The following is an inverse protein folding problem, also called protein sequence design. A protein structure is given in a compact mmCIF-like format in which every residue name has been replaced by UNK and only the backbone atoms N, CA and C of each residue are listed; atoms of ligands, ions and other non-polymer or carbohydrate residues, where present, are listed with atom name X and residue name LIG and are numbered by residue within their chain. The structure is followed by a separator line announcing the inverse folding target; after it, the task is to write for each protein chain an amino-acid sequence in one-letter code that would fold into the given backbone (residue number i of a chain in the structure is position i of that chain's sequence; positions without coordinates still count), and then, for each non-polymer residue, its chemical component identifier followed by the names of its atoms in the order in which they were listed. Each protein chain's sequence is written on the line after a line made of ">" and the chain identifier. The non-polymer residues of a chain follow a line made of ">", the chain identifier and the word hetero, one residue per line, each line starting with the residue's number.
data_IF_468474733166
#
_entry.id   IF_468474733166
#
_cell.length_a   1.000
_cell.length_b   1.000
_cell.length_c   1.000
_cell.angle_alpha   90.00
_cell.angle_beta   90.00
_cell.angle_gamma   90.00
#
_symmetry.space_group_name_H-M   'P 1'
#
loop_
_entity.id
_entity.type
_entity.pdbx_description
1 polymer ?
#
# COMPACT_ATOMS: atom_id res chain seq x y z
N UNK A 1 10.89 -0.48 -4.30
CA UNK A 1 10.04 1.29 -4.72
C UNK A 1 9.59 0.84 -6.13
N UNK A 2 10.97 0.52 -7.26
CA UNK A 2 10.69 0.88 -8.72
C UNK A 2 9.17 0.29 -9.09
N UNK A 3 8.77 -0.79 -8.80
CA UNK A 3 8.07 -1.39 -9.51
C UNK A 3 6.45 -0.55 -9.22
N UNK A 4 6.19 0.17 -7.94
CA UNK A 4 5.03 1.36 -8.14
C UNK A 4 4.80 1.90 -8.94
N UNK A 5 6.38 2.61 -8.87
CA UNK A 5 5.80 3.27 -10.40
C UNK A 5 6.13 3.16 -11.16
N UNK A 6 6.21 1.64 -12.26
CA UNK A 6 6.26 1.24 -13.13
C UNK A 6 4.46 0.32 -13.11
N UNK A 7 3.89 -0.27 -12.06
CA UNK A 7 3.01 -0.20 -12.22
C UNK A 7 1.87 0.31 -12.71
N UNK A 8 0.84 -0.07 -13.47
CA UNK A 8 -0.57 0.10 -14.24
C UNK A 8 -1.11 0.39 -13.27
N UNK A 9 -2.15 1.91 -13.65
CA UNK A 9 -3.02 2.26 -12.43
C UNK A 9 -3.79 1.13 -11.64
N UNK A 10 -4.48 0.18 -12.05
CA UNK A 10 -5.31 -0.95 -11.80
C UNK A 10 -4.53 -1.65 -10.57
N UNK A 11 -3.24 -1.70 -10.96
CA UNK A 11 -2.19 -2.57 -10.35
C UNK A 11 -2.01 -1.75 -8.76
N UNK A 12 -1.65 -0.44 -9.31
CA UNK A 12 -1.61 0.24 -7.95
C UNK A 12 -2.21 0.36 -7.46
N UNK A 13 -3.67 0.57 -7.65
CA UNK A 13 -4.93 0.85 -6.89
C UNK A 13 -4.92 -0.46 -6.24
N UNK A 14 -4.47 -1.70 -6.74
CA UNK A 14 -4.78 -3.06 -6.08
C UNK A 14 -3.92 -3.39 -4.86
N UNK A 15 -2.58 -2.55 -4.95
CA UNK A 15 -1.57 -2.47 -4.16
C UNK A 15 -2.16 -1.43 -2.56
N UNK A 16 -3.02 -0.57 -3.09
CA UNK A 16 -3.52 0.48 -2.21
C UNK A 16 -4.21 -0.20 -1.58
N UNK A 17 -5.25 -0.81 -1.97
CA UNK A 17 -6.39 -1.90 -1.48
C UNK A 17 -5.81 -2.99 -0.51
N UNK A 18 -4.84 -4.04 -1.30
CA UNK A 18 -3.93 -5.04 0.04
C UNK A 18 -3.10 -4.06 1.04
N UNK A 19 -2.63 -3.23 0.87
CA UNK A 19 -2.28 -2.27 2.21
C UNK A 19 -3.42 -1.45 3.05
N UNK A 20 -3.98 -0.83 2.73
CA UNK A 20 -4.97 -0.36 3.15
C UNK A 20 -5.97 -1.54 4.36
N UNK A 21 -6.02 -3.03 3.65
CA UNK A 21 -6.53 -4.11 4.39
C UNK A 21 -5.92 -4.35 5.58
N UNK A 22 -4.54 -4.58 5.45
CA UNK A 22 -3.15 -5.18 6.22
C UNK A 22 -3.38 -3.83 7.27
N UNK A 23 -3.13 -2.55 6.97
CA UNK A 23 -3.64 -2.23 8.10
C UNK A 23 -4.51 -1.58 8.75
N UNK A 24 -5.80 -1.61 8.26
CA UNK A 24 -6.97 -1.31 8.46
C UNK A 24 -7.49 -2.72 8.12
N UNK A 25 -7.86 -3.38 8.74
CA UNK A 25 -9.05 -4.53 8.72
C UNK A 25 -10.33 -4.23 8.50
N UNK A 26 -10.83 -3.62 7.38
CA UNK A 26 -12.25 -3.42 7.19
C UNK A 26 -12.28 -4.12 6.09
N UNK A 27 -13.39 -5.16 6.23
CA UNK A 27 -13.69 -6.21 5.05
C UNK A 27 -14.26 -5.07 3.75
N UNK A 28 -12.96 -5.02 3.04
CA UNK A 28 -13.61 -4.57 1.67
C UNK A 28 -13.86 -5.37 0.30
N UNK A 29 -14.82 -5.50 -0.05
CA UNK A 29 -15.63 -6.02 -0.95
C UNK A 29 -14.83 -6.78 -2.67
N UNK A 30 -13.82 -5.64 -2.60
CA UNK A 30 -12.92 -5.82 -3.58
C UNK A 30 -12.46 -6.59 -3.87
N UNK A 31 -12.08 -6.91 -2.41
CA UNK A 31 -10.51 -8.00 -2.19
C UNK A 31 -10.97 -9.65 -2.39
N UNK A 32 -10.83 -10.38 -2.88
CA UNK A 32 -10.96 -11.76 -2.38
C UNK A 32 -10.76 -12.18 -1.45
N UNK A 33 -11.56 -13.78 -1.56
CA UNK A 33 -11.82 -14.17 -0.08
C UNK A 33 -9.85 -15.02 0.51
N UNK A 34 -8.77 -14.88 -0.43
CA UNK A 34 -7.58 -15.56 -0.54
C UNK A 34 -6.91 -14.34 -0.29
N UNK A 35 -7.08 -13.38 -0.97
CA UNK A 35 -7.05 -11.71 -0.40
C UNK A 35 -6.76 -11.74 1.14
N UNK A 36 -8.00 -11.23 1.20
CA UNK A 36 -8.48 -10.74 2.72
C UNK A 36 -8.18 -11.83 3.72
N UNK A 37 -7.83 -13.24 3.91
CA UNK A 37 -7.12 -13.99 4.64
C UNK A 37 -5.82 -13.93 4.77
N UNK A 38 -5.18 -13.38 3.75
CA UNK A 38 -3.78 -13.25 3.55
C UNK A 38 -3.04 -11.63 4.28
N UNK A 39 -4.22 -10.71 4.12
CA UNK A 39 -4.55 -9.07 4.55
C UNK A 39 -4.30 -9.59 5.91
N UNK A 40 -5.42 -10.12 6.80
CA UNK A 40 -5.53 -10.80 7.65
C UNK A 40 -4.17 -11.29 8.65
N UNK A 41 -4.14 -12.07 8.41
CA UNK A 41 -2.36 -13.27 8.67
C UNK A 41 -1.72 -12.16 8.81
N UNK A 42 -0.83 -11.55 7.69
CA UNK A 42 -0.04 -10.29 7.62
C UNK A 42 -0.32 -9.13 8.78
N UNK A 43 -1.83 -8.82 8.78
CA UNK A 43 -1.81 -8.20 9.95
C UNK A 43 -1.59 -8.30 11.40
N UNK A 44 -2.09 -9.68 11.36
CA UNK A 44 -1.72 -10.15 12.42
C UNK A 44 -0.58 -10.91 12.70
N UNK A 45 0.58 -10.64 12.24
CA UNK A 45 1.97 -11.06 11.78
C UNK A 45 2.31 -9.90 12.30
N UNK A 46 2.15 -8.49 11.90
CA UNK A 46 2.82 -7.30 12.54
C UNK A 46 2.09 -6.62 14.50
N UNK A 47 3.36 -6.30 14.91
CA UNK A 47 3.09 -5.86 16.12
C UNK A 47 1.93 -5.27 16.26
N UNK A 48 1.25 -5.56 17.41
CA UNK A 48 -0.19 -4.41 18.20
C UNK A 48 0.43 -3.20 17.94
N UNK A 49 1.27 -2.35 18.11
CA UNK A 49 1.97 -1.40 17.95
C UNK A 49 2.40 -1.17 16.61
N UNK A 50 2.02 -1.95 15.65
CA UNK A 50 2.14 -1.63 14.28
C UNK A 50 0.96 -0.67 13.57
N UNK A 51 -0.16 -0.27 14.11
CA UNK A 51 -0.93 0.79 13.21
C UNK A 51 -0.11 1.55 13.13
N UNK A 52 0.84 1.64 11.66
CA UNK A 52 2.06 2.48 11.62
C UNK A 52 1.40 4.10 11.03
N UNK A 53 0.09 3.52 11.07
CA UNK A 53 -0.23 5.31 10.49
C UNK A 53 -1.68 5.38 11.62
N UNK A 54 -2.14 6.03 12.64
CA UNK A 54 -3.61 6.17 12.52
C UNK A 54 -4.56 6.45 11.25
N UNK A 55 -4.05 6.23 10.50
CA UNK A 55 -5.00 7.23 9.05
C UNK A 55 -5.72 6.17 8.49
N UNK A 56 -7.02 6.26 7.81
CA UNK A 56 -7.58 5.86 7.09
C UNK A 56 -7.62 5.70 5.47
N UNK A 57 -7.04 7.10 5.02
CA UNK A 57 -6.08 6.93 3.90
C UNK A 57 -5.02 5.88 3.35
N UNK A 58 -4.93 5.04 2.87
CA UNK A 58 -3.82 3.77 2.12
C UNK A 58 -2.71 4.69 1.14
N UNK A 59 -3.00 5.94 1.08
CA UNK A 59 -2.04 6.52 0.49
C UNK A 59 -0.70 7.82 1.19
N UNK A 60 -1.32 7.33 2.72
CA UNK A 60 -0.49 8.22 3.34
C UNK A 60 0.63 7.13 4.01
N UNK A 61 0.49 5.76 3.54
CA UNK A 61 1.58 5.01 4.01
C UNK A 61 2.14 4.89 2.91
N UNK A 62 1.72 5.13 1.50
CA UNK A 62 2.77 5.30 -0.03
C UNK A 62 3.84 6.26 0.80
N UNK A 63 3.29 7.53 1.11
CA UNK A 63 4.41 8.46 0.89
C UNK A 63 4.98 8.82 2.27
N UNK A 64 4.72 7.94 3.49
CA UNK A 64 5.93 7.69 4.16
C UNK A 64 6.72 6.82 3.88
N UNK A 65 6.54 5.79 2.61
CA UNK A 65 7.71 5.07 2.84
C UNK A 65 8.48 5.35 1.47
N UNK A 66 7.83 6.08 -0.04
CA UNK A 66 8.81 6.50 -0.79
C UNK A 66 9.59 7.78 -0.24
N UNK A 67 10.31 7.52 -1.30
CA UNK A 67 11.16 8.91 -0.98
C UNK A 67 10.74 10.39 -1.31
N UNK A 68 11.32 11.18 -1.34
CA UNK A 68 10.44 12.83 -1.80
C UNK A 68 10.48 12.56 -2.81
N UNK A 69 11.26 12.33 -3.77
CA UNK A 69 11.89 12.53 -5.01
C UNK A 69 10.84 10.92 -5.96
N UNK A 70 10.57 10.04 -5.03
CA UNK A 70 9.35 9.24 -6.26
C UNK A 70 8.38 9.42 -5.86
N UNK A 71 7.83 10.23 -4.96
CA UNK A 71 6.30 10.61 -4.44
C UNK A 71 6.03 11.69 -5.53
N UNK A 72 7.04 12.40 -5.67
CA UNK A 72 6.52 13.78 -7.01
C UNK A 72 6.36 13.18 -8.32
N UNK A 73 6.64 11.87 -8.62
CA UNK A 73 6.33 11.37 -9.67
C UNK A 73 4.96 10.62 -9.96
N UNK A 74 4.78 9.83 -8.54
CA UNK A 74 3.52 9.23 -8.14
C UNK A 74 2.31 9.40 -8.10
N UNK A 75 2.48 10.88 -7.19
CA UNK A 75 1.24 11.84 -7.12
C UNK A 75 0.43 12.36 -8.75
N UNK A 76 1.32 12.67 -9.79
CA UNK A 76 0.79 13.06 -10.90
C UNK A 76 -0.18 11.63 -11.68
N UNK A 77 -0.05 10.07 -10.83
CA UNK A 77 -0.59 9.07 -11.48
C UNK A 77 -2.18 9.42 -10.18
N UNK A 78 -2.52 10.47 -9.21
CA UNK A 78 -3.63 10.48 -8.45
C UNK A 78 -4.34 11.38 -8.71
N UNK A 79 -5.71 11.63 -8.12
CA UNK A 79 -6.36 12.98 -7.80
C UNK A 79 -5.65 14.24 -7.24
N UNK A 80 -5.41 15.15 -7.92
CA UNK A 80 -4.89 16.47 -7.66
C UNK A 80 -5.35 16.88 -6.16
N UNK A 81 -6.12 16.66 -5.65
CA UNK A 81 -7.02 17.07 -4.67
C UNK A 81 -6.84 16.49 -3.61
N UNK A 82 -6.76 14.92 -3.69
CA UNK A 82 -6.09 14.47 -2.77
C UNK A 82 -4.90 14.08 -2.16
N UNK A 83 -3.89 14.34 -3.67
CA UNK A 83 -2.62 14.57 -2.91
C UNK A 83 -2.19 15.86 -2.20
N UNK A 84 -2.90 17.05 -2.70
CA UNK A 84 -2.49 18.25 -1.92
C UNK A 84 -2.90 17.84 -0.32
N UNK A 85 -4.17 17.23 -0.26
CA UNK A 85 -4.81 16.97 1.18
C UNK A 85 -3.90 16.23 2.11
N UNK A 86 -3.16 15.15 1.66
CA UNK A 86 -2.28 14.29 2.39
C UNK A 86 -0.97 15.13 2.02
N UNK A 87 -0.37 16.18 1.46
CA UNK A 87 0.56 16.89 1.31
C UNK A 87 0.53 18.15 2.79
N UNK A 88 -0.69 18.41 3.22
CA UNK A 88 -0.88 18.83 4.34
C UNK A 88 -0.28 17.91 5.55
N UNK A 89 -0.30 17.09 5.44
CA UNK A 89 -0.13 15.85 6.74
C UNK A 89 1.30 15.98 6.57
N UNK A 90 2.15 16.80 7.48
CA UNK A 90 3.76 16.81 7.53
C UNK A 90 4.27 16.08 8.66
N UNK A 91 3.97 15.26 9.39
CA UNK A 91 4.38 14.64 10.72
C UNK A 91 4.33 13.13 9.95
N UNK A 92 4.45 12.47 9.38
CA UNK A 92 4.64 11.08 8.98
C UNK A 92 5.91 10.42 10.26
N UNK A 93 5.60 9.98 11.03
CA UNK A 93 7.03 9.36 11.57
C UNK A 93 7.85 8.33 10.66
N UNK A 94 8.84 8.78 10.73
CA UNK A 94 9.71 7.82 10.19
C UNK A 94 9.70 6.42 10.32
N UNK A 95 9.66 5.94 9.44
CA UNK A 95 9.31 4.74 9.56
C UNK A 95 9.05 3.57 8.44
N UNK A 96 10.38 4.27 7.41
CA UNK A 96 10.71 3.61 6.51
C UNK A 96 11.02 2.24 6.68
N UNK A 97 11.63 1.39 7.50
CA UNK A 97 12.14 0.30 7.68
C UNK A 97 11.04 -0.65 7.66
N UNK A 98 10.06 -0.40 8.43
CA UNK A 98 8.72 -1.60 9.01
C UNK A 98 7.72 -1.45 7.42
N UNK A 99 7.70 0.00 7.15
CA UNK A 99 7.08 0.15 5.98
C UNK A 99 7.30 -0.41 4.84
N UNK A 100 8.87 -0.26 4.74
CA UNK A 100 9.50 -1.16 3.53
C UNK A 100 9.02 -2.76 3.48
N UNK A 101 9.77 -3.81 4.73
CA UNK A 101 9.18 -5.11 4.65
C UNK A 101 7.69 -4.73 4.11
N UNK A 102 6.40 -4.35 4.73
CA UNK A 102 5.18 -4.68 4.62
C UNK A 102 4.83 -4.32 2.83
N UNK A 103 5.42 -2.94 2.31
CA UNK A 103 4.69 -2.61 0.74
C UNK A 103 5.79 -4.16 -0.26
N UNK A 104 7.21 -4.51 0.07
CA UNK A 104 7.81 -5.62 -0.49
C UNK A 104 6.36 -7.08 -0.40
N UNK A 105 5.73 -7.00 0.78
CA UNK A 105 4.96 -7.94 0.87
C UNK A 105 4.21 -8.03 -0.29
N UNK A 106 2.94 -6.63 -0.28
CA UNK A 106 2.14 -6.31 -1.06
C UNK A 106 2.84 -6.23 -2.15
N UNK A 107 3.93 -5.96 -2.63
CA UNK A 107 4.29 -5.63 -4.34
C UNK A 107 4.87 -7.01 -4.15
N UNK A 108 4.97 -7.88 -3.33
CA UNK A 108 5.58 -9.66 -4.06
C UNK A 108 3.86 -10.17 -4.14
N UNK A 109 2.73 -10.13 -3.23
CA UNK A 109 1.50 -10.84 -3.75
C UNK A 109 0.87 -10.11 -5.01
N UNK A 110 0.88 -8.72 -5.19
CA UNK A 110 0.38 -8.24 -6.27
C UNK A 110 0.74 -8.51 -7.37
N UNK A 111 2.56 -8.75 -7.51
CA UNK A 111 3.20 -9.01 -8.50
C UNK A 111 2.91 -11.09 -9.18
N UNK A 112 3.16 -11.51 -7.78
CA UNK A 112 2.38 -13.26 -7.75
C UNK A 112 1.24 -13.26 -8.29
N UNK A 113 0.42 -12.81 -7.89
CA UNK A 113 -1.22 -12.82 -8.78
C UNK A 113 -1.03 -12.48 -10.25
N UNK A 114 -0.32 -11.69 -10.21
CA UNK A 114 0.00 -11.05 -11.77
C UNK A 114 0.45 -12.34 -12.62
N UNK A 115 1.63 -12.98 -12.40
CA UNK A 115 2.14 -14.11 -13.03
C UNK A 115 1.60 -15.63 -13.17
N UNK A 116 0.47 -15.87 -11.90
CA UNK A 116 -0.07 -16.76 -11.57
C UNK A 116 -1.42 -17.40 -12.69
N UNK A 117 -1.89 -15.88 -13.08
CA UNK A 117 -2.93 -15.91 -14.60
C UNK A 117 -1.38 -16.38 -15.68
N UNK A 118 -0.18 -16.39 -15.40
CA UNK A 118 0.61 -16.95 -16.37
C UNK A 118 1.46 -18.30 -16.44
N UNK A 119 0.42 -19.20 -16.39
CA UNK A 119 1.34 -20.40 -16.15
C UNK A 119 0.16 -21.32 -17.11
N UNK A 120 0.95 -21.75 -18.31
CA UNK A 120 -0.25 -22.65 -19.33
C UNK A 120 -0.95 -24.19 -19.23
#
# INVERSE_FOLDING_TARGET
>A
MLHLVQASPPQRDRMLTLIGSVCQPVRDHLLEEDEYLWCQRLAKALPADSRVLNTDDPLQYLRAWVEPAVWQRLRLGFANKRVVDLERYSNLPDRHGRLDTLWRAVIWRATAITNDHAWP
#
